data_IF_110162479317
#
_entry.id   IF_110162479317
#
_cell.length_a   1.000
_cell.length_b   1.000
_cell.length_c   1.000
_cell.angle_alpha   90.00
_cell.angle_beta   90.00
_cell.angle_gamma   90.00
#
_symmetry.space_group_name_H-M   'P 1'
#
loop_
_entity.id
_entity.type
_entity.pdbx_description
1 polymer ?
#
# COMPACT_ATOMS: atom_id res chain seq x y z
N UNK A 1 -3.17 2.99 -14.20
CA UNK A 1 -3.61 2.30 -13.13
C UNK A 1 -4.25 2.43 -12.62
N UNK A 2 -5.60 2.63 -12.46
CA UNK A 2 -7.57 2.60 -11.65
C UNK A 2 -7.70 1.19 -11.43
N UNK A 3 -7.42 0.31 -12.25
CA UNK A 3 -7.65 -1.11 -11.89
C UNK A 3 -6.91 -1.65 -11.20
N UNK A 4 -5.92 -1.10 -10.87
CA UNK A 4 -5.07 -1.69 -9.34
C UNK A 4 -5.27 -0.88 -8.46
N UNK A 5 -5.68 0.44 -8.36
CA UNK A 5 -5.75 1.48 -7.11
C UNK A 5 -7.25 0.69 -6.41
N UNK A 6 -8.11 0.64 -7.73
CA UNK A 6 -9.46 0.06 -6.95
C UNK A 6 -9.47 -1.29 -6.12
N UNK A 7 -8.33 -2.03 -7.25
CA UNK A 7 -8.54 -3.45 -6.34
C UNK A 7 -7.64 -3.55 -5.17
N UNK A 8 -6.48 -2.82 -5.14
CA UNK A 8 -5.49 -2.96 -3.65
C UNK A 8 -6.24 -2.27 -2.59
N UNK A 9 -7.06 -0.66 -2.95
CA UNK A 9 -6.77 0.04 -1.29
C UNK A 9 -8.23 0.31 -1.09
N UNK A 10 -9.06 -0.36 -1.94
CA UNK A 10 -10.28 -0.51 -1.63
C UNK A 10 -10.45 -0.80 -0.20
N UNK A 11 -11.32 -0.18 1.05
CA UNK A 11 -11.52 -0.77 2.20
C UNK A 11 -10.29 -0.87 3.04
N UNK A 12 -9.10 0.25 2.67
CA UNK A 12 -8.14 0.14 3.14
C UNK A 12 -6.94 -1.33 2.90
N UNK A 13 -7.47 -1.84 1.71
CA UNK A 13 -6.76 -3.19 1.38
C UNK A 13 -7.11 -4.11 2.37
N UNK A 14 -8.63 -3.94 3.37
CA UNK A 14 -8.81 -5.34 3.87
C UNK A 14 -9.90 -5.85 3.67
N UNK A 15 -9.91 -6.26 2.13
CA UNK A 15 -11.15 -7.19 1.60
C UNK A 15 -10.33 -8.72 1.51
N UNK A 16 -10.84 -9.91 1.15
CA UNK A 16 -10.29 -10.98 0.85
C UNK A 16 -9.41 -10.95 -0.12
N UNK A 17 -10.19 -10.90 -1.23
CA UNK A 17 -9.93 -10.40 -2.74
C UNK A 17 -9.08 -8.87 -3.13
N UNK A 18 -8.42 -8.58 -2.28
CA UNK A 18 -7.26 -7.32 -2.83
C UNK A 18 -6.01 -7.72 -3.41
N UNK A 19 -5.92 -7.07 -4.63
CA UNK A 19 -4.57 -7.68 -5.43
C UNK A 19 -3.43 -7.58 -4.44
N UNK A 20 -2.90 -8.50 -4.05
CA UNK A 20 -1.68 -8.11 -3.38
C UNK A 20 -0.24 -7.77 -3.89
N UNK A 21 -0.26 -8.56 -5.17
CA UNK A 21 0.86 -8.92 -5.88
C UNK A 21 0.63 -8.28 -7.12
N UNK A 22 0.93 -7.64 -8.31
CA UNK A 22 0.99 -6.81 -9.05
C UNK A 22 1.77 -7.58 -10.49
N UNK A 23 1.73 -8.38 -10.80
CA UNK A 23 2.98 -8.48 -11.75
C UNK A 23 2.74 -8.05 -13.13
N UNK A 24 3.61 -7.15 -13.38
CA UNK A 24 3.98 -6.21 -14.62
C UNK A 24 4.83 -6.92 -15.66
N UNK A 25 4.65 -6.59 -16.71
CA UNK A 25 5.42 -7.08 -17.97
C UNK A 25 6.40 -5.89 -17.81
N UNK A 26 7.97 -6.84 -18.29
CA UNK A 26 9.22 -5.99 -17.64
C UNK A 26 8.86 -4.74 -18.96
N UNK A 27 8.85 -4.86 -19.99
CA UNK A 27 8.56 -3.49 -21.15
C UNK A 27 7.82 -2.31 -20.18
N UNK A 28 7.05 -2.40 -19.46
CA UNK A 28 6.25 -1.65 -18.82
C UNK A 28 6.25 -0.94 -17.64
N UNK A 29 6.72 -2.00 -16.68
CA UNK A 29 7.06 -1.78 -15.36
C UNK A 29 7.90 -0.72 -14.76
N UNK A 30 8.70 0.22 -15.05
CA UNK A 30 9.12 1.91 -14.57
C UNK A 30 7.85 2.39 -15.04
N UNK A 31 7.24 2.40 -16.42
CA UNK A 31 6.68 3.77 -16.43
C UNK A 31 4.96 2.93 -15.13
N UNK A 32 4.68 1.71 -15.60
CA UNK A 32 3.03 1.19 -14.56
C UNK A 32 3.63 1.75 -12.98
N UNK A 33 5.11 1.35 -12.64
CA UNK A 33 5.44 1.69 -10.90
C UNK A 33 5.72 3.15 -10.74
N UNK A 34 5.87 3.94 -11.56
CA UNK A 34 5.85 5.40 -11.34
C UNK A 34 4.42 5.85 -11.62
N UNK A 35 3.45 5.46 -12.29
CA UNK A 35 2.38 5.95 -12.55
C UNK A 35 1.51 5.38 -11.25
N UNK A 36 1.46 4.25 -10.67
CA UNK A 36 0.90 3.75 -9.25
C UNK A 36 1.69 5.01 -8.12
N UNK A 37 2.67 4.78 -8.03
CA UNK A 37 3.17 5.74 -6.98
C UNK A 37 2.49 7.17 -7.08
N UNK A 38 2.22 7.85 -7.96
CA UNK A 38 1.72 8.68 -8.42
C UNK A 38 -0.10 8.90 -7.90
N UNK A 39 -0.41 7.97 -8.56
CA UNK A 39 -2.48 7.74 -7.95
C UNK A 39 -2.24 7.35 -6.43
N UNK A 40 -1.16 6.69 -6.10
CA UNK A 40 -0.99 6.11 -4.35
C UNK A 40 -1.07 7.49 -3.69
N UNK A 41 0.05 8.15 -4.11
CA UNK A 41 0.77 9.80 -3.27
C UNK A 41 -0.68 10.83 -3.25
N UNK A 42 -1.32 10.35 -3.79
CA UNK A 42 -2.71 11.36 -3.85
C UNK A 42 -3.98 10.95 -2.69
N UNK A 43 -3.87 9.75 -1.99
CA UNK A 43 -4.63 9.19 -1.34
C UNK A 43 -4.47 9.53 0.30
N UNK A 44 -5.62 9.78 0.78
CA UNK A 44 -5.52 11.21 2.16
C UNK A 44 -5.39 10.11 2.89
N UNK A 45 -5.05 9.85 3.64
CA UNK A 45 -5.18 9.10 5.05
C UNK A 45 -5.66 10.36 6.44
N UNK A 46 -6.34 9.41 6.92
CA UNK A 46 -7.54 10.39 8.16
C UNK A 46 -8.91 9.86 8.37
N UNK A 47 -9.59 10.54 9.96
CA UNK A 47 -10.62 9.86 9.85
C UNK A 47 -11.61 10.09 9.01
N UNK A 48 -12.13 8.71 8.71
CA UNK A 48 -13.40 8.26 7.97
C UNK A 48 -14.64 9.34 7.92
N UNK A 49 -14.91 10.18 8.74
CA UNK A 49 -15.98 11.15 8.82
C UNK A 49 -15.54 12.37 7.81
N UNK A 50 -14.20 12.72 8.06
CA UNK A 50 -13.51 13.87 7.35
C UNK A 50 -13.93 13.83 5.83
N UNK A 51 -14.01 15.32 5.24
CA UNK A 51 -13.86 15.63 3.97
C UNK A 51 -12.73 15.04 3.01
N UNK A 52 -12.93 14.59 1.87
CA UNK A 52 -11.82 14.28 1.19
C UNK A 52 -10.70 12.67 2.00
N UNK A 53 -11.05 12.03 2.77
CA UNK A 53 -10.24 11.10 3.12
C UNK A 53 -10.47 10.75 2.94
N UNK A 54 -9.39 9.49 1.82
CA UNK A 54 -9.80 8.70 1.36
C UNK A 54 -9.64 6.94 1.99
N UNK A 55 -9.00 7.01 2.88
CA UNK A 55 -7.94 6.37 3.57
C UNK A 55 -8.21 5.79 5.37
N UNK A 56 -9.17 5.02 5.45
CA UNK A 56 -9.43 5.02 7.12
C UNK A 56 -8.33 4.60 7.96
N UNK A 57 -8.23 4.09 9.15
CA UNK A 57 -7.47 3.15 10.13
C UNK A 57 -7.85 2.16 9.65
N UNK A 58 -6.79 1.04 9.89
CA UNK A 58 -6.73 -0.49 10.03
C UNK A 58 -7.73 -0.94 11.51
N UNK A 59 -8.17 -1.78 11.24
CA UNK A 59 -9.26 -2.64 12.40
C UNK A 59 -8.86 -2.50 13.33
N UNK A 60 -7.56 -2.74 14.08
CA UNK A 60 -6.54 -2.87 14.88
C UNK A 60 -5.43 -3.08 14.91
N UNK A 61 -4.78 -3.00 16.41
CA UNK A 61 -3.05 -2.87 16.23
C UNK A 61 -2.59 -3.87 15.60
N UNK A 62 -2.65 -5.02 16.11
CA UNK A 62 -2.35 -6.24 15.12
C UNK A 62 -2.14 -6.36 13.62
N UNK A 63 -3.60 -5.65 13.33
CA UNK A 63 -3.24 -5.37 11.65
C UNK A 63 -2.38 -4.48 11.34
N UNK A 64 -2.16 -3.49 12.16
CA UNK A 64 -0.28 -3.09 12.00
C UNK A 64 0.20 -3.43 12.00
N UNK A 65 0.94 -3.82 13.09
CA UNK A 65 1.93 -4.65 13.08
C UNK A 65 2.32 -6.15 11.92
N UNK A 66 0.88 -6.21 11.73
CA UNK A 66 0.96 -7.54 10.19
C UNK A 66 1.65 -6.59 9.32
N UNK A 67 1.05 -5.29 9.23
CA UNK A 67 1.44 -4.32 7.69
C UNK A 67 2.87 -4.20 7.90
N UNK A 68 3.92 -3.58 9.13
CA UNK A 68 5.11 -3.47 9.26
C UNK A 68 5.91 -4.19 9.19
N UNK A 69 5.80 -5.53 9.72
CA UNK A 69 6.08 -7.50 9.16
C UNK A 69 6.24 -7.35 7.94
N UNK A 70 5.33 -7.36 6.96
CA UNK A 70 5.18 -7.96 5.73
C UNK A 70 6.31 -6.47 5.09
N UNK A 71 5.71 -4.97 5.52
CA UNK A 71 6.98 -4.31 5.02
C UNK A 71 8.51 -4.37 5.04
N UNK A 72 8.59 -5.09 6.39
CA UNK A 72 9.90 -5.14 7.08
C UNK A 72 11.02 -6.33 6.25
N UNK A 73 9.70 -7.99 6.18
CA UNK A 73 10.17 -8.89 5.55
C UNK A 73 10.52 -8.38 3.86
N UNK A 74 9.93 -7.61 3.18
CA UNK A 74 9.79 -7.59 1.85
C UNK A 74 11.29 -6.75 1.68
N UNK A 75 11.72 -5.71 2.41
CA UNK A 75 12.84 -5.03 2.62
C UNK A 75 14.41 -5.55 2.71
N UNK A 76 13.66 -6.32 3.80
CA UNK A 76 14.85 -7.61 4.24
C UNK A 76 15.51 -8.63 2.97
N UNK A 77 14.39 -8.30 2.46
CA UNK A 77 14.81 -9.65 0.99
C UNK A 77 15.33 -8.70 -0.59
N UNK A 78 15.59 -7.20 -0.19
CA UNK A 78 15.89 -6.57 -1.24
C UNK A 78 14.83 -5.61 -2.06
N UNK A 79 13.39 -6.24 -1.84
CA UNK A 79 12.31 -4.92 -2.29
C UNK A 79 12.83 -3.44 -1.67
N UNK A 80 12.67 -2.82 -2.81
CA UNK A 80 12.54 -1.14 -2.78
C UNK A 80 11.10 -0.86 -2.57
N UNK A 81 11.00 0.16 -1.20
CA UNK A 81 10.40 1.06 -0.56
C UNK A 81 9.80 2.13 -2.07
N UNK A 82 8.89 2.48 -3.01
CA UNK A 82 8.95 3.36 -3.56
C UNK A 82 7.42 4.10 -2.97
N UNK A 83 7.41 4.24 -2.57
CA UNK A 83 6.13 5.22 -1.54
C UNK A 83 5.70 4.42 -0.08
N UNK A 84 5.47 5.32 0.77
CA UNK A 84 4.60 4.77 2.01
C UNK A 84 5.90 4.60 2.80
N UNK A 85 5.89 3.73 3.74
CA UNK A 85 6.58 3.18 4.69
C UNK A 85 5.63 2.28 5.59
N UNK A 86 7.02 1.70 6.27
CA UNK A 86 6.66 0.71 7.74
C UNK A 86 6.12 1.82 8.30
N UNK A 87 5.14 1.32 9.00
CA UNK A 87 4.25 2.04 10.10
C UNK A 87 4.79 2.45 11.69
N UNK A 88 4.85 2.89 12.22
CA UNK A 88 5.67 3.67 13.57
C UNK A 88 4.80 2.86 14.91
N UNK A 89 3.90 2.14 14.54
CA UNK A 89 3.36 1.34 15.77
C UNK A 89 2.35 2.12 16.57
N UNK A 90 2.30 3.63 16.22
CA UNK A 90 1.89 4.15 17.22
C UNK A 90 0.41 4.58 17.01
N UNK A 91 -0.61 4.52 16.01
CA UNK A 91 -1.36 4.52 15.49
C UNK A 91 -2.37 3.66 14.44
N UNK A 92 -2.94 3.62 14.52
CA UNK A 92 -4.31 2.64 13.39
C UNK A 92 -4.33 3.24 12.29
N UNK A 93 -3.45 4.42 11.88
CA UNK A 93 -3.66 5.13 9.97
C UNK A 93 -2.35 4.75 9.67
N UNK A 94 -2.11 3.54 8.56
CA UNK A 94 -1.03 3.21 7.63
C UNK A 94 -1.35 4.07 6.39
N UNK A 95 -0.21 4.45 6.06
CA UNK A 95 0.48 5.03 4.93
C UNK A 95 0.14 3.87 3.75
N UNK A 96 -0.56 4.12 2.81
CA UNK A 96 -0.25 3.27 1.48
C UNK A 96 0.65 3.51 1.02
N UNK A 97 1.45 1.67 0.98
CA UNK A 97 2.44 1.86 0.46
C UNK A 97 2.56 0.79 -0.87
N UNK A 98 3.59 1.17 -1.28
CA UNK A 98 4.01 0.35 -2.59
C UNK A 98 5.91 0.19 -2.86
N UNK A 99 5.93 -1.57 -2.84
CA UNK A 99 6.66 -1.74 -2.98
C UNK A 99 7.40 -2.76 -4.51
N UNK A 100 8.62 -1.94 -4.53
CA UNK A 100 8.57 -2.53 -5.94
C UNK A 100 9.97 -3.60 -6.03
N UNK A 101 10.51 -3.95 -7.08
CA UNK A 101 11.57 -5.71 -7.19
C UNK A 101 11.50 -6.34 -5.88
N UNK A 102 10.34 -6.71 -5.38
CA UNK A 102 10.27 -7.85 -4.91
C UNK A 102 10.54 -9.18 -5.17
N UNK A 103 10.44 -10.17 -4.54
CA UNK A 103 10.73 -11.75 -4.99
C UNK A 103 9.12 -12.22 -4.61
N UNK A 104 9.38 -13.65 -5.21
CA UNK A 104 8.37 -14.62 -4.68
C UNK A 104 7.93 -15.16 -3.50
#
# INVERSE_FOLDING_TARGET
>A
VEGAMISKYRNNGQTCVCANRILVQNGIYDRFAARLVEEVSKLKVGNGLEEGVTIGPLINPAAVSKVARHIDDALSQGAKLLHGGSPDGTSQFVQPTVLGDTTP
#
